data_IF_997962537237
#
_entry.id   IF_997962537237
#
_cell.length_a   1.000
_cell.length_b   1.000
_cell.length_c   1.000
_cell.angle_alpha   90.00
_cell.angle_beta   90.00
_cell.angle_gamma   90.00
#
_symmetry.space_group_name_H-M   'P 1'
#
loop_
_entity.id
_entity.type
_entity.pdbx_description
1 polymer ?
#
# COMPACT_ATOMS: atom_id res chain seq x y z
N UNK A 1 -10.96 12.91 54.03
CA UNK A 1 -11.46 11.37 53.04
C UNK A 1 -11.00 11.92 51.53
N UNK A 2 -10.55 11.58 50.65
CA UNK A 2 -9.89 11.91 49.66
C UNK A 2 -11.01 11.00 48.78
N UNK A 3 -11.86 11.54 48.20
CA UNK A 3 -12.55 10.72 47.41
C UNK A 3 -12.29 10.66 46.59
N UNK A 4 -11.89 8.75 45.83
CA UNK A 4 -11.19 8.27 44.60
C UNK A 4 -12.47 8.36 44.01
N UNK A 5 -13.43 8.86 43.21
CA UNK A 5 -14.09 9.01 41.90
C UNK A 5 -13.43 8.29 40.72
N UNK A 6 -13.41 6.27 41.24
CA UNK A 6 -13.09 5.76 39.91
C UNK A 6 -14.25 5.59 39.34
N UNK A 7 -14.14 6.21 38.19
CA UNK A 7 -15.08 6.14 36.75
C UNK A 7 -15.09 5.10 36.18
N UNK A 8 -15.91 3.72 36.58
CA UNK A 8 -15.69 2.71 35.88
C UNK A 8 -16.26 2.82 34.48
N UNK A 9 -16.89 3.68 33.71
CA UNK A 9 -17.57 3.81 32.96
C UNK A 9 -16.12 4.49 31.50
N UNK A 10 -15.10 5.09 32.19
CA UNK A 10 -13.65 5.24 31.40
C UNK A 10 -13.25 3.83 31.17
N UNK A 11 -12.93 3.28 31.72
CA UNK A 11 -11.92 1.95 31.79
C UNK A 11 -12.45 0.44 31.57
N UNK A 12 -13.85 0.52 30.97
CA UNK A 12 -14.34 -1.07 30.81
C UNK A 12 -15.48 -0.77 29.23
N UNK A 13 -15.88 -0.30 29.13
CA UNK A 13 -17.13 0.08 27.82
C UNK A 13 -16.37 0.83 26.66
N UNK A 14 -16.24 2.14 27.03
CA UNK A 14 -16.18 3.15 25.77
C UNK A 14 -14.56 2.46 25.03
N UNK A 15 -13.46 1.90 25.64
CA UNK A 15 -12.39 1.07 25.26
C UNK A 15 -12.71 -0.02 24.20
N UNK A 16 -13.69 -1.01 24.54
CA UNK A 16 -14.43 -1.52 24.00
C UNK A 16 -14.70 -1.48 22.69
N UNK A 17 -15.89 -0.84 22.98
CA UNK A 17 -16.30 0.09 21.95
C UNK A 17 -15.96 0.23 20.81
N UNK A 18 -15.14 1.32 21.01
CA UNK A 18 -13.70 1.92 20.40
C UNK A 18 -13.24 1.30 19.62
N UNK A 19 -12.71 0.37 20.01
CA UNK A 19 -11.74 -1.23 19.16
C UNK A 19 -12.94 -1.94 18.68
N UNK A 20 -13.80 -1.94 19.08
CA UNK A 20 -15.29 -3.02 18.01
C UNK A 20 -14.92 -1.71 16.41
N UNK A 21 -15.48 -1.01 16.50
CA UNK A 21 -15.36 0.17 15.44
C UNK A 21 -14.27 0.30 14.68
N UNK A 22 -13.16 0.57 14.95
CA UNK A 22 -11.83 0.21 14.73
C UNK A 22 -11.71 -1.06 13.87
N UNK A 23 -12.35 -1.80 14.38
CA UNK A 23 -11.55 -3.08 13.70
C UNK A 23 -12.57 -3.27 13.17
N UNK A 24 -13.66 -2.87 12.80
CA UNK A 24 -14.99 -2.91 11.84
C UNK A 24 -14.51 -1.66 11.01
N UNK A 25 -14.01 -0.94 10.63
CA UNK A 25 -13.26 -0.04 9.65
C UNK A 25 -12.45 -0.87 9.04
N UNK A 26 -10.96 -0.86 9.75
CA UNK A 26 -10.10 -2.09 9.16
C UNK A 26 -10.42 -3.31 8.44
N UNK A 27 -11.03 -3.85 9.31
CA UNK A 27 -11.61 -4.95 8.10
C UNK A 27 -12.34 -4.65 6.66
N UNK A 28 -13.19 -3.93 6.74
CA UNK A 28 -13.73 -3.06 5.63
C UNK A 28 -12.39 -2.79 4.72
N UNK A 29 -11.50 -1.80 5.45
CA UNK A 29 -10.52 -1.04 4.63
C UNK A 29 -9.64 -2.13 3.67
N UNK A 30 -9.09 -3.62 4.25
CA UNK A 30 -8.23 -4.35 4.23
C UNK A 30 -8.98 -5.85 3.05
N UNK A 31 -10.27 -5.64 2.99
CA UNK A 31 -10.86 -6.55 1.97
C UNK A 31 -11.37 -5.73 0.77
N UNK A 32 -10.67 -4.54 0.99
CA UNK A 32 -11.59 -3.92 -0.72
C UNK A 32 -10.36 -2.83 -1.42
N UNK A 33 -9.22 -3.41 -0.80
CA UNK A 33 -7.85 -2.63 -1.45
C UNK A 33 -8.13 -2.75 -3.31
N UNK A 34 -8.52 -1.22 -3.52
CA UNK A 34 -8.32 -0.81 -5.13
C UNK A 34 -7.26 -0.67 -5.44
N UNK A 35 -6.42 -1.02 -6.45
CA UNK A 35 -5.11 -1.14 -6.87
C UNK A 35 -5.24 -0.24 -7.88
N UNK A 36 -4.25 0.79 -8.40
CA UNK A 36 -4.03 1.64 -9.30
C UNK A 36 -3.30 0.39 -10.47
N UNK A 37 -3.85 0.58 -11.83
CA UNK A 37 -3.14 0.03 -12.81
C UNK A 37 -2.12 0.26 -12.92
N UNK A 38 -0.68 0.53 -12.81
CA UNK A 38 0.48 1.11 -13.14
C UNK A 38 1.39 0.70 -13.15
N UNK A 39 1.64 0.14 -14.72
CA UNK A 39 3.04 -1.09 -15.29
C UNK A 39 3.89 0.45 -16.16
N UNK A 40 5.24 -0.43 -15.78
CA UNK A 40 6.19 0.74 -16.07
C UNK A 40 6.77 -0.06 -16.84
N UNK A 41 7.76 -1.27 -16.26
CA UNK A 41 8.23 -2.31 -17.46
C UNK A 41 7.54 -3.57 -17.08
N UNK A 42 8.34 -5.04 -17.47
CA UNK A 42 8.54 -6.19 -17.41
C UNK A 42 7.54 -6.58 -16.00
N UNK A 43 7.91 -6.27 -15.00
CA UNK A 43 6.94 -6.11 -13.33
C UNK A 43 5.40 -6.34 -13.99
N UNK A 44 5.04 -5.16 -15.05
CA UNK A 44 3.54 -5.04 -14.79
C UNK A 44 2.94 -6.35 -15.54
N UNK A 45 3.66 -6.96 -16.37
CA UNK A 45 3.43 -8.45 -16.71
C UNK A 45 3.23 -9.46 -15.56
N UNK A 46 3.67 -9.81 -14.90
CA UNK A 46 3.49 -10.23 -13.66
C UNK A 46 2.71 -9.70 -12.68
N UNK A 47 2.22 -8.69 -12.61
CA UNK A 47 0.91 -7.79 -12.46
C UNK A 47 0.06 -8.20 -12.74
N UNK A 48 0.02 -8.09 -13.82
CA UNK A 48 -1.39 -8.84 -15.16
C UNK A 48 -1.62 -10.44 -14.86
N UNK A 49 -0.72 -11.01 -14.72
CA UNK A 49 -0.65 -12.34 -14.52
C UNK A 49 -1.30 -13.09 -13.28
N UNK A 50 -1.20 -12.15 -12.07
CA UNK A 50 -2.02 -12.09 -10.76
C UNK A 50 -3.23 -11.32 -11.36
N UNK A 51 -3.61 -10.84 -12.05
CA UNK A 51 -5.18 -10.52 -12.24
C UNK A 51 -5.72 -11.47 -13.32
N UNK A 52 -4.85 -12.56 -13.55
CA UNK A 52 -5.32 -13.69 -14.49
C UNK A 52 -6.62 -14.82 -13.36
N UNK A 53 -6.64 -15.51 -14.07
CA UNK A 53 -7.52 -16.71 -13.61
C UNK A 53 -6.85 -17.50 -12.92
N UNK A 54 -5.34 -17.77 -13.10
CA UNK A 54 -4.80 -18.74 -12.39
C UNK A 54 -4.58 -18.55 -10.69
N UNK A 55 -4.90 -16.67 -10.39
CA UNK A 55 -3.87 -16.68 -9.23
C UNK A 55 -4.99 -15.35 -8.69
N UNK A 56 -5.96 -15.09 -9.45
CA UNK A 56 -7.36 -14.12 -8.87
C UNK A 56 -7.01 -13.27 -7.61
N UNK A 57 -6.54 -11.92 -8.01
CA UNK A 57 -6.21 -10.92 -7.32
C UNK A 57 -8.02 -10.25 -6.64
N UNK A 58 -9.46 -10.71 -7.43
CA UNK A 58 -10.15 -10.49 -6.94
C UNK A 58 -11.02 -10.93 -5.70
N UNK A 59 -10.12 -12.37 -5.89
CA UNK A 59 -10.41 -13.30 -4.76
C UNK A 59 -10.36 -12.44 -3.05
N UNK A 60 -9.29 -11.63 -3.62
CA UNK A 60 -9.20 -10.57 -2.11
C UNK A 60 -9.36 -9.80 -1.89
N UNK A 61 -10.49 -8.93 -2.91
CA UNK A 61 -11.17 -8.09 -2.81
C UNK A 61 -10.22 -6.84 -3.64
N UNK A 62 -8.90 -7.30 -4.14
CA UNK A 62 -8.14 -6.61 -5.24
C UNK A 62 -8.81 -6.51 -6.34
N UNK A 63 -9.45 -5.02 -6.79
CA UNK A 63 -9.51 -4.16 -7.83
C UNK A 63 -8.47 -3.15 -8.69
N UNK A 64 -7.87 -3.97 -10.01
CA UNK A 64 -7.73 -3.12 -10.97
C UNK A 64 -8.71 -1.32 -10.97
N UNK A 65 -8.65 -0.29 -10.57
CA UNK A 65 -8.66 0.90 -11.07
C UNK A 65 -7.76 1.73 -11.62
N UNK A 66 -7.70 2.06 -12.99
CA UNK A 66 -7.47 3.07 -14.28
C UNK A 66 -7.37 4.75 -13.70
N UNK A 67 -8.31 5.31 -12.76
CA UNK A 67 -8.00 6.60 -12.08
C UNK A 67 -7.49 6.38 -10.68
N UNK A 68 -6.33 7.30 -10.20
CA UNK A 68 -5.63 7.52 -9.35
C UNK A 68 -6.61 8.38 -8.14
N UNK A 69 -7.64 8.67 -8.51
CA UNK A 69 -8.84 9.17 -7.22
C UNK A 69 -9.51 7.82 -7.15
N UNK A 70 -9.65 6.90 -7.26
CA UNK A 70 -10.34 5.44 -7.10
C UNK A 70 -9.26 4.43 -6.73
N UNK A 71 -8.22 5.02 -6.58
CA UNK A 71 -7.27 3.61 -6.39
C UNK A 71 -6.73 4.49 -5.11
N UNK A 72 -6.52 3.51 -3.87
CA UNK A 72 -5.98 3.63 -2.58
C UNK A 72 -4.58 2.84 -2.67
N UNK A 73 -4.27 1.76 -3.19
CA UNK A 73 -3.19 1.00 -3.21
C UNK A 73 -2.08 1.69 -4.51
N UNK A 74 -1.10 2.19 -4.60
CA UNK A 74 -0.82 2.27 -5.57
C UNK A 74 0.96 0.96 -5.79
N UNK A 75 0.60 0.35 -7.28
CA UNK A 75 1.71 -0.63 -6.91
C UNK A 75 2.66 -0.54 -7.93
N UNK A 76 4.26 -0.36 -7.60
CA UNK A 76 5.18 0.73 -8.64
C UNK A 76 5.55 -0.70 -9.38
N UNK A 77 4.96 -1.29 -10.32
CA UNK A 77 5.11 -2.10 -11.29
C UNK A 77 6.44 -2.29 -12.81
N UNK A 78 8.08 -1.87 -11.95
CA UNK A 78 8.34 -1.75 -12.97
C UNK A 78 10.13 -0.54 -12.62
N UNK A 79 11.03 -0.23 -13.67
CA UNK A 79 11.78 0.78 -13.41
C UNK A 79 10.85 2.13 -13.52
N UNK A 80 11.71 3.04 -12.63
CA UNK A 80 11.32 4.50 -12.72
C UNK A 80 12.13 5.32 -13.42
N UNK A 81 11.77 6.04 -14.72
CA UNK A 81 13.01 6.82 -15.22
C UNK A 81 13.01 8.49 -14.49
N UNK A 82 13.49 9.12 -14.97
CA UNK A 82 13.95 10.50 -13.67
C UNK A 82 12.42 11.15 -14.99
N UNK A 83 12.54 11.56 -16.13
CA UNK A 83 11.24 11.87 -16.67
C UNK A 83 9.76 11.59 -16.25
N UNK A 84 9.57 10.23 -16.04
CA UNK A 84 8.52 9.68 -15.08
C UNK A 84 8.20 9.88 -14.08
N UNK A 85 9.53 10.40 -12.79
CA UNK A 85 9.23 10.31 -11.56
C UNK A 85 8.13 11.55 -11.03
N UNK A 86 8.20 12.71 -12.25
CA UNK A 86 6.90 13.96 -11.57
C UNK A 86 5.74 12.88 -12.05
N UNK A 87 5.40 12.69 -12.81
CA UNK A 87 4.01 11.83 -13.14
C UNK A 87 3.97 10.96 -12.07
N UNK A 88 4.92 9.62 -11.84
CA UNK A 88 4.66 9.35 -10.13
C UNK A 88 4.20 9.46 -9.57
N UNK A 89 4.88 10.74 -9.08
CA UNK A 89 4.62 11.62 -8.12
C UNK A 89 3.20 12.62 -7.93
N UNK A 90 2.73 12.96 -9.20
CA UNK A 90 1.51 13.91 -9.17
C UNK A 90 0.18 12.79 -9.17
N UNK A 91 0.39 11.42 -10.05
CA UNK A 91 -0.53 10.38 -9.62
C UNK A 91 -0.81 10.27 -7.85
N UNK A 92 0.45 10.03 -6.91
CA UNK A 92 0.33 9.66 -5.99
C UNK A 92 -0.35 10.73 -5.23
N UNK A 93 -0.18 12.06 -5.24
CA UNK A 93 -0.37 13.48 -5.18
C UNK A 93 -2.34 13.24 -5.04
N UNK A 94 -2.75 13.07 -6.24
CA UNK A 94 -4.08 12.93 -6.52
C UNK A 94 -5.09 11.58 -6.09
N UNK A 95 -4.45 10.85 -5.22
CA UNK A 95 -4.89 9.62 -4.72
C UNK A 95 -5.68 10.26 -3.16
N UNK A 96 -6.89 9.86 -3.20
CA UNK A 96 -7.35 9.88 -1.65
C UNK A 96 -6.77 9.30 -0.72
N UNK A 97 -6.61 10.17 0.68
CA UNK A 97 -6.31 9.51 1.68
C UNK A 97 -7.51 8.53 2.12
N UNK A 98 -7.02 7.03 3.30
CA UNK A 98 -5.76 6.89 3.14
C UNK A 98 -4.83 6.36 1.25
N UNK A 99 -3.71 6.11 1.55
CA UNK A 99 -3.68 5.55 0.75
C UNK A 99 -1.80 4.39 0.97
N UNK A 100 -1.87 3.30 0.21
CA UNK A 100 -0.60 2.66 0.18
C UNK A 100 0.25 2.68 -0.63
N UNK A 101 1.18 2.54 -0.72
CA UNK A 101 2.52 2.41 -2.29
C UNK A 101 3.25 0.62 -1.54
N UNK A 102 3.17 -0.22 -2.50
CA UNK A 102 4.03 -1.06 -2.86
C UNK A 102 5.00 -1.30 -3.97
N UNK A 103 6.32 -0.91 -3.42
CA UNK A 103 7.30 -1.14 -4.76
C UNK A 103 7.69 -2.75 -5.36
N UNK A 104 7.25 -2.60 -6.68
CA UNK A 104 7.17 -3.83 -6.91
C UNK A 104 8.95 -4.51 -7.99
N UNK A 105 9.68 -5.13 -7.70
CA UNK A 105 10.49 -5.61 -8.35
C UNK A 105 12.04 -4.74 -7.63
N UNK A 106 13.05 -5.29 -8.33
CA UNK A 106 14.41 -4.49 -7.68
C UNK A 106 14.49 -3.49 -8.53
N UNK A 107 14.21 -2.75 -9.79
CA UNK A 107 14.10 -1.84 -10.20
C UNK A 107 13.38 -0.33 -9.22
N UNK A 108 12.37 -1.30 -8.73
CA UNK A 108 11.46 0.31 -7.84
C UNK A 108 11.92 0.33 -6.67
N UNK A 109 13.00 -0.91 -5.97
CA UNK A 109 13.52 -0.78 -4.69
C UNK A 109 14.50 -0.06 -4.74
N UNK A 110 15.51 -0.13 -5.24
CA UNK A 110 17.20 0.16 -5.67
C UNK A 110 17.35 0.91 -6.65
N UNK A 111 16.63 0.99 -8.10
CA UNK A 111 17.10 0.95 -9.42
C UNK A 111 17.14 -0.78 -9.94
N UNK A 112 17.41 -1.21 -9.48
CA UNK A 112 17.95 -2.88 -9.80
C UNK A 112 19.21 -3.17 -9.97
N UNK A 113 19.16 -3.65 -11.68
CA UNK A 113 20.38 -3.59 -12.23
C UNK A 113 20.89 -2.38 -13.74
N UNK A 114 19.74 -1.38 -12.65
CA UNK A 114 20.02 0.04 -14.01
C UNK A 114 20.86 1.17 -13.09
N UNK A 115 21.96 0.91 -13.01
CA UNK A 115 22.87 1.94 -12.84
C UNK A 115 23.08 2.89 -13.77
N UNK A 116 22.07 3.82 -13.99
CA UNK A 116 22.54 4.40 -15.14
C UNK A 116 21.93 6.21 -14.84
N UNK A 117 22.10 7.02 -16.09
CA UNK A 117 21.81 8.43 -15.63
C UNK A 117 20.26 8.76 -15.95
N UNK A 118 19.43 7.78 -16.07
CA UNK A 118 17.84 8.02 -17.29
C UNK A 118 17.12 7.44 -16.06
N UNK A 119 17.44 6.39 -15.01
CA UNK A 119 16.93 5.68 -14.22
C UNK A 119 17.48 6.17 -12.61
N UNK A 120 15.96 6.69 -11.73
CA UNK A 120 15.72 6.98 -10.32
C UNK A 120 16.43 5.54 -9.91
N UNK A 121 17.43 5.99 -8.60
CA UNK A 121 17.87 4.77 -7.91
C UNK A 121 16.79 4.51 -6.53
N UNK A 122 15.80 4.07 -6.75
CA UNK A 122 14.71 3.97 -5.67
C UNK A 122 13.24 4.57 -5.87
N UNK A 123 12.20 3.96 -5.83
CA UNK A 123 11.22 5.01 -5.97
C UNK A 123 10.55 5.53 -4.29
N UNK A 124 11.65 5.10 -3.47
CA UNK A 124 11.60 5.91 -1.90
C UNK A 124 11.44 7.40 -1.87
N UNK A 125 12.40 7.98 -2.78
CA UNK A 125 13.14 9.07 -3.52
C UNK A 125 12.02 10.46 -3.70
N UNK A 126 10.56 9.78 -4.09
CA UNK A 126 10.07 10.47 -4.95
C UNK A 126 8.75 10.48 -4.13
N UNK A 127 8.14 8.91 -3.82
CA UNK A 127 6.90 8.67 -3.12
C UNK A 127 6.68 8.02 -1.91
N UNK A 128 6.21 7.62 -0.44
CA UNK A 128 6.66 7.11 0.52
C UNK A 128 6.57 5.34 -0.16
N UNK A 129 6.85 4.44 0.58
CA UNK A 129 6.64 3.16 0.13
C UNK A 129 6.38 2.50 1.45
N UNK A 130 5.25 1.64 1.44
CA UNK A 130 4.60 0.92 2.61
C UNK A 130 4.95 -0.75 2.80
N UNK A 131 5.52 -0.91 1.40
CA UNK A 131 6.22 -2.39 1.46
C UNK A 131 7.27 -2.52 0.29
N UNK A 132 8.35 -3.21 0.60
CA UNK A 132 9.32 -3.81 -0.69
C UNK A 132 9.30 -5.15 -0.98
N UNK A 133 8.90 -5.41 -2.57
CA UNK A 133 8.86 -6.61 -3.08
C UNK A 133 10.24 -7.30 -3.78
N UNK A 134 10.72 -7.53 -3.24
CA UNK A 134 12.23 -8.48 -3.90
C UNK A 134 11.78 -9.46 -5.39
N UNK A 135 12.42 -8.75 -6.37
CA UNK A 135 12.47 -9.75 -7.66
C UNK A 135 12.71 -8.97 -8.92
N UNK A 136 13.00 -9.77 -10.15
CA UNK A 136 12.98 -9.39 -11.14
C UNK A 136 12.95 -10.20 -12.62
N UNK A 137 11.43 -10.21 -12.61
CA UNK A 137 10.10 -9.93 -12.12
C UNK A 137 9.72 -10.53 -11.06
N UNK A 138 9.23 -10.32 -9.70
CA UNK A 138 8.40 -11.07 -8.59
C UNK A 138 7.55 -12.16 -9.23
N UNK A 139 7.76 -13.32 -8.61
CA UNK A 139 6.33 -14.16 -8.95
C UNK A 139 4.95 -13.90 -8.81
N UNK A 140 4.38 -13.92 -9.23
CA UNK A 140 2.28 -13.74 -8.94
C UNK A 140 2.36 -13.97 -7.76
N UNK A 141 2.78 -15.00 -7.05
CA UNK A 141 2.32 -15.58 -5.85
C UNK A 141 3.26 -14.98 -4.60
N UNK A 142 4.26 -13.92 -5.13
CA UNK A 142 5.18 -13.41 -4.41
C UNK A 142 4.03 -11.77 -4.03
N UNK A 143 3.79 -11.16 -5.13
CA UNK A 143 3.01 -10.00 -5.14
C UNK A 143 1.55 -10.80 -4.46
N UNK A 144 0.93 -11.50 -4.31
CA UNK A 144 -0.15 -12.09 -3.32
C UNK A 144 -0.13 -12.12 -2.13
N UNK A 145 1.38 -12.11 -1.53
CA UNK A 145 1.74 -12.31 -0.62
C UNK A 145 2.15 -11.45 0.11
N UNK A 146 2.60 -10.48 -0.11
CA UNK A 146 3.21 -8.24 -0.17
C UNK A 146 1.59 -8.11 -0.08
N UNK A 147 0.79 -8.17 -0.52
CA UNK A 147 -0.99 -7.94 -0.50
C UNK A 147 -1.34 -8.36 0.34
N UNK A 148 -1.16 -9.73 1.15
CA UNK A 148 -1.51 -10.43 2.10
C UNK A 148 -1.04 -9.42 3.66
N UNK A 149 0.08 -9.11 3.54
CA UNK A 149 0.97 -8.28 4.20
C UNK A 149 0.66 -6.91 4.80
N UNK A 150 0.24 -6.23 2.91
CA UNK A 150 -0.30 -5.03 3.33
C UNK A 150 -1.90 -4.93 4.15
N UNK A 151 -2.56 -6.22 4.16
CA UNK A 151 -3.58 -6.40 4.79
C UNK A 151 -3.51 -6.42 6.37
N UNK A 152 -2.37 -7.44 6.76
CA UNK A 152 -2.19 -7.44 8.06
C UNK A 152 -1.67 -6.17 8.71
N UNK A 153 -0.99 -5.55 7.59
CA UNK A 153 -0.42 -3.68 7.90
C UNK A 153 -1.54 -3.14 8.79
N UNK A 154 -2.80 -3.15 7.66
CA UNK A 154 -3.80 -2.88 7.50
C UNK A 154 -4.64 -2.52 8.88
N UNK A 155 -4.92 -4.28 9.06
CA UNK A 155 -5.96 -4.47 10.43
C UNK A 155 -4.73 -4.56 11.80
N UNK A 156 -3.67 -3.90 11.41
CA UNK A 156 -3.27 -3.50 13.22
C UNK A 156 -2.96 -2.03 13.44
N UNK A 157 -3.58 -1.15 12.05
CA UNK A 157 -3.15 0.41 12.51
C UNK A 157 -4.73 0.73 13.06
N UNK A 158 -4.55 1.55 13.91
CA UNK A 158 -6.01 2.21 15.11
C UNK A 158 -6.38 3.33 14.32
N UNK A 159 -7.71 3.38 14.11
CA UNK A 159 -8.11 4.24 13.12
C UNK A 159 -8.00 5.89 13.88
N UNK A 160 -8.12 5.95 15.15
CA UNK A 160 -7.98 7.03 15.57
C UNK A 160 -6.33 7.69 16.15
N UNK A 161 -5.47 6.94 15.52
CA UNK A 161 -4.01 7.44 15.06
C UNK A 161 -3.94 8.35 13.91
N UNK A 162 -3.52 9.56 14.47
CA UNK A 162 -2.87 10.33 13.34
C UNK A 162 -1.84 9.96 12.29
N UNK A 163 -2.46 9.37 10.76
CA UNK A 163 -1.51 9.04 10.20
C UNK A 163 0.29 9.30 10.10
N UNK A 164 1.36 8.51 10.80
CA UNK A 164 2.21 9.43 10.62
C UNK A 164 2.86 9.96 9.39
N UNK A 165 3.31 11.02 9.20
CA UNK A 165 3.67 11.44 7.62
C UNK A 165 4.72 10.51 7.52
N UNK A 166 4.42 9.32 6.13
CA UNK A 166 5.60 8.83 5.79
C UNK A 166 6.78 9.64 4.86
N UNK A 167 8.14 9.14 5.86
CA UNK A 167 8.72 10.34 5.34
C UNK A 167 9.48 9.20 3.89
N UNK A 168 10.38 10.20 2.84
CA UNK A 168 11.34 10.07 2.33
C UNK A 168 12.24 9.67 2.38
N UNK A 169 13.27 8.48 2.10
CA UNK A 169 14.36 8.36 2.53
C UNK A 169 15.59 9.37 1.38
#
# INVERSE_FOLDING_TARGET
MANHTINYTQSGGLPIALTTVDKLVQWGRSNSLWALSYGLACCAIEMMATGASRYDFDRFGTIFRASPRQAEVMIIAGTLTKKHAEFTRRLYDQMAEPKWVISMGSCANTGGMFNTYATVQGVDRIIPVDIYLPGCAPRPETLQYALMLLQKKIRRESGARKAQTKRLV
#
